data_IF_238042960798
#
_entry.id   IF_238042960798
#
_cell.length_a   1.000
_cell.length_b   1.000
_cell.length_c   1.000
_cell.angle_alpha   90.00
_cell.angle_beta   90.00
_cell.angle_gamma   90.00
#
_symmetry.space_group_name_H-M   'P 1'
#
loop_
_entity.id
_entity.type
_entity.pdbx_description
1 polymer ?
#
# COMPACT_ATOMS: atom_id res chain seq x y z
N UNK A 1 -23.82 -64.83 0.19
CA UNK A 1 -23.36 -63.81 -0.37
C UNK A 1 -24.64 -62.77 -0.20
N UNK A 2 -24.42 -61.18 1.09
CA UNK A 2 -25.39 -60.57 1.19
C UNK A 2 -25.06 -59.15 1.03
N UNK A 3 -25.74 -57.95 -0.07
CA UNK A 3 -24.81 -56.97 -0.11
C UNK A 3 -25.82 -56.10 0.55
N UNK A 4 -25.62 -55.15 1.82
CA UNK A 4 -26.21 -54.24 2.29
C UNK A 4 -25.78 -52.91 1.99
N UNK A 5 -27.21 -52.28 1.07
CA UNK A 5 -27.30 -50.65 0.94
C UNK A 5 -27.15 -49.94 1.75
N UNK A 6 -26.82 -49.20 1.51
CA UNK A 6 -26.20 -47.68 2.71
C UNK A 6 -27.24 -46.93 1.89
N UNK A 7 -28.59 -45.86 2.71
CA UNK A 7 -29.09 -44.80 2.34
C UNK A 7 -28.41 -43.45 3.00
N UNK A 8 -28.18 -42.88 1.68
CA UNK A 8 -27.57 -41.31 2.52
C UNK A 8 -28.63 -40.44 2.31
N UNK A 9 -28.67 -39.81 3.46
CA UNK A 9 -29.58 -38.89 3.73
C UNK A 9 -29.05 -37.37 3.05
N UNK A 10 -29.74 -36.75 2.02
CA UNK A 10 -29.72 -35.70 1.43
C UNK A 10 -30.16 -34.69 2.42
N UNK A 11 -29.16 -33.99 3.17
CA UNK A 11 -29.73 -32.31 3.87
C UNK A 11 -29.65 -31.59 3.00
N UNK A 12 -30.44 -30.85 2.72
CA UNK A 12 -31.10 -29.80 2.21
C UNK A 12 -30.69 -28.65 3.38
N UNK A 13 -29.51 -27.68 3.07
CA UNK A 13 -29.76 -26.47 4.07
C UNK A 13 -30.13 -25.33 2.74
N UNK A 14 -30.88 -24.46 3.43
CA UNK A 14 -31.32 -23.38 2.84
C UNK A 14 -30.00 -21.98 2.36
N UNK A 15 -29.91 -21.29 1.76
CA UNK A 15 -29.21 -20.37 1.69
C UNK A 15 -29.67 -18.75 2.34
N UNK A 16 -29.34 -18.34 3.32
CA UNK A 16 -29.49 -17.45 4.15
C UNK A 16 -29.32 -15.90 3.26
N UNK A 17 -30.06 -15.49 2.60
CA UNK A 17 -30.04 -14.26 1.53
C UNK A 17 -29.71 -12.67 2.61
N UNK A 18 -28.37 -12.75 2.74
CA UNK A 18 -28.13 -10.95 3.60
C UNK A 18 -28.29 -10.70 2.68
N UNK A 19 -29.22 -9.43 2.61
CA UNK A 19 -29.22 -7.90 1.66
C UNK A 19 -28.59 -6.89 2.74
N UNK A 20 -28.06 -5.79 2.27
CA UNK A 20 -27.42 -4.61 2.06
C UNK A 20 -26.24 -4.22 3.10
N UNK A 21 -25.00 -4.04 2.61
CA UNK A 21 -24.94 -2.46 1.93
C UNK A 21 -24.00 -2.15 1.30
N UNK A 22 -23.93 -2.12 0.04
CA UNK A 22 -23.14 -1.50 -0.26
C UNK A 22 -22.77 -0.53 -0.44
N UNK A 23 -21.27 -0.23 0.07
CA UNK A 23 -20.99 1.04 0.44
C UNK A 23 -20.46 1.79 -0.82
N UNK A 24 -20.55 3.18 -1.34
CA UNK A 24 -20.81 3.41 -2.79
C UNK A 24 -19.09 4.09 -2.63
N UNK A 25 -17.84 2.68 -2.83
CA UNK A 25 -16.40 3.05 -3.26
C UNK A 25 -16.81 3.67 -4.52
N UNK A 26 -16.43 5.25 -4.35
CA UNK A 26 -16.34 5.75 -5.63
C UNK A 26 -14.73 5.03 -6.44
N UNK A 27 -15.28 4.40 -7.22
CA UNK A 27 -14.50 3.91 -8.47
C UNK A 27 -13.65 4.85 -8.90
N UNK A 28 -12.10 4.83 -7.90
CA UNK A 28 -11.07 5.55 -8.90
C UNK A 28 -10.76 4.57 -9.95
N UNK A 29 -11.22 4.73 -11.55
CA UNK A 29 -10.78 4.37 -12.64
C UNK A 29 -9.63 4.49 -12.62
N UNK A 30 -7.97 3.72 -12.69
CA UNK A 30 -6.70 3.80 -12.91
C UNK A 30 -7.38 3.86 -14.88
N UNK A 31 -7.21 5.01 -15.00
CA UNK A 31 -6.94 5.81 -16.24
C UNK A 31 -5.64 5.13 -16.96
N UNK A 32 -5.56 3.49 -17.20
CA UNK A 32 -3.93 3.46 -17.69
C UNK A 32 -4.17 1.70 -18.92
N UNK A 33 -5.54 2.02 -18.89
CA UNK A 33 -6.10 0.79 -19.57
C UNK A 33 -6.87 0.65 -20.78
N UNK A 34 -6.44 2.10 -21.86
CA UNK A 34 -7.25 1.93 -22.73
C UNK A 34 -6.27 1.77 -24.10
N UNK A 35 -5.95 0.51 -23.82
CA UNK A 35 -5.28 0.02 -25.31
C UNK A 35 -6.29 -0.14 -25.95
N UNK A 36 -6.60 1.23 -26.84
CA UNK A 36 -6.69 1.97 -27.66
C UNK A 36 -6.81 1.05 -28.50
N UNK A 37 -8.00 -0.05 -29.30
CA UNK A 37 -8.23 -0.99 -30.46
C UNK A 37 -8.33 -0.04 -31.49
N UNK A 38 -7.59 0.76 -32.11
CA UNK A 38 -7.92 1.48 -33.23
C UNK A 38 -7.87 0.55 -34.19
N UNK A 39 -9.03 0.02 -34.61
CA UNK A 39 -9.06 -0.84 -35.80
C UNK A 39 -7.91 -0.31 -36.96
N UNK A 40 -6.92 -1.27 -37.67
CA UNK A 40 -5.93 -1.00 -38.58
C UNK A 40 -6.58 -0.52 -39.21
N UNK A 41 -6.88 0.54 -40.00
CA UNK A 41 -6.72 1.11 -40.94
C UNK A 41 -5.05 1.26 -41.67
N UNK A 42 -5.17 0.00 -42.76
CA UNK A 42 -4.21 -1.23 -43.24
C UNK A 42 -3.24 0.31 -44.29
N UNK A 43 -2.56 1.24 -43.95
CA UNK A 43 -1.99 2.04 -44.45
C UNK A 43 -0.49 1.23 -44.93
N UNK A 44 -0.16 0.57 -45.79
CA UNK A 44 1.04 -0.22 -45.97
C UNK A 44 2.27 0.91 -45.93
N UNK A 45 2.79 1.40 -45.06
CA UNK A 45 3.58 1.92 -44.70
C UNK A 45 5.05 1.22 -44.52
N UNK A 46 5.90 1.25 -45.39
CA UNK A 46 7.05 0.05 -44.98
C UNK A 46 7.54 0.43 -43.51
N UNK A 47 7.81 -0.37 -42.72
CA UNK A 47 7.89 -0.19 -41.14
C UNK A 47 9.22 0.10 -41.25
N UNK A 48 9.55 1.04 -40.92
CA UNK A 48 11.17 2.03 -40.74
C UNK A 48 12.52 0.64 -40.16
N UNK A 49 13.54 1.08 -40.82
CA UNK A 49 14.68 -0.14 -40.68
C UNK A 49 15.04 0.14 -38.68
N UNK A 50 14.59 -0.77 -38.00
CA UNK A 50 14.89 -1.01 -36.68
C UNK A 50 16.19 -0.12 -36.21
N UNK A 51 15.61 1.14 -35.23
CA UNK A 51 17.34 2.16 -34.93
C UNK A 51 18.11 1.77 -33.87
N UNK A 52 19.36 1.66 -34.33
CA UNK A 52 20.66 1.61 -33.32
C UNK A 52 20.58 1.52 -32.19
N UNK A 53 20.54 0.53 -31.00
CA UNK A 53 20.64 1.01 -29.73
C UNK A 53 21.94 1.49 -29.22
N UNK A 54 21.86 2.55 -28.30
CA UNK A 54 22.98 2.85 -27.56
C UNK A 54 23.40 2.51 -26.07
N UNK A 55 24.27 3.03 -25.37
CA UNK A 55 24.60 2.73 -24.09
C UNK A 55 23.90 4.18 -23.93
N UNK A 56 22.86 3.91 -22.46
CA UNK A 56 22.37 5.36 -22.04
C UNK A 56 22.61 5.67 -20.81
N UNK A 57 23.52 6.58 -20.49
CA UNK A 57 23.99 7.18 -18.96
C UNK A 57 22.50 7.71 -18.09
N UNK A 58 21.58 7.90 -18.45
CA UNK A 58 20.35 8.72 -17.82
C UNK A 58 19.65 7.09 -17.19
N UNK A 59 19.64 5.71 -18.33
CA UNK A 59 18.50 4.95 -17.75
C UNK A 59 19.70 4.03 -17.48
N UNK A 60 20.81 3.93 -17.66
CA UNK A 60 21.68 2.96 -17.43
C UNK A 60 21.59 1.46 -18.43
N UNK A 61 20.44 1.92 -19.17
CA UNK A 61 20.28 0.55 -20.62
C UNK A 61 20.31 0.83 -21.97
N UNK A 62 20.45 0.17 -22.67
CA UNK A 62 20.41 0.71 -24.55
C UNK A 62 19.07 0.99 -24.80
N UNK A 63 19.13 2.43 -25.42
CA UNK A 63 18.08 2.99 -25.74
C UNK A 63 18.38 3.30 -27.12
N UNK A 64 17.46 3.66 -28.02
CA UNK A 64 18.07 4.32 -28.96
C UNK A 64 18.62 6.24 -28.68
N UNK A 65 19.36 6.59 -30.04
CA UNK A 65 20.11 8.02 -29.19
C UNK A 65 19.32 9.19 -28.97
N UNK A 66 18.09 9.10 -30.34
CA UNK A 66 16.96 9.73 -29.73
C UNK A 66 16.25 10.20 -28.58
N UNK A 67 16.12 8.68 -27.97
CA UNK A 67 15.67 8.28 -26.76
C UNK A 67 16.14 8.99 -25.65
N UNK A 68 17.28 8.53 -25.95
CA UNK A 68 18.65 8.70 -24.45
C UNK A 68 19.12 10.24 -24.66
N UNK A 69 18.79 11.03 -26.17
CA UNK A 69 19.21 12.93 -25.36
C UNK A 69 17.57 13.25 -25.28
N UNK A 70 16.13 12.58 -25.80
CA UNK A 70 15.14 12.87 -24.91
C UNK A 70 15.43 12.66 -23.08
N UNK A 71 15.53 11.60 -22.60
CA UNK A 71 16.04 11.24 -21.24
C UNK A 71 16.63 12.71 -20.59
N UNK A 72 17.86 12.58 -21.20
CA UNK A 72 18.40 13.63 -20.86
C UNK A 72 18.37 15.41 -20.35
N UNK A 73 16.98 15.77 -21.60
CA UNK A 73 16.69 16.97 -21.52
C UNK A 73 15.53 16.86 -20.22
N UNK A 74 14.71 15.52 -20.51
CA UNK A 74 13.42 15.72 -19.47
C UNK A 74 13.87 15.43 -18.02
N UNK A 75 15.45 14.69 -17.62
CA UNK A 75 15.79 14.87 -16.22
C UNK A 75 16.36 16.64 -16.05
N UNK A 76 17.03 16.91 -16.86
CA UNK A 76 17.76 18.57 -16.87
C UNK A 76 16.41 19.62 -16.31
N UNK A 77 15.38 18.95 -16.60
CA UNK A 77 13.94 19.78 -16.37
C UNK A 77 13.32 19.15 -15.35
N UNK A 78 13.71 18.68 -14.05
CA UNK A 78 13.64 18.01 -13.21
C UNK A 78 12.70 19.05 -12.27
N UNK A 79 11.99 19.42 -10.92
CA UNK A 79 11.78 20.37 -10.48
C UNK A 79 12.06 19.81 -8.95
N UNK A 80 12.54 20.30 -7.86
CA UNK A 80 12.39 20.57 -6.42
C UNK A 80 10.30 19.87 -6.56
N UNK A 81 10.69 19.11 -5.32
CA UNK A 81 9.31 18.95 -4.91
C UNK A 81 9.26 18.17 -3.32
N UNK A 82 8.31 18.19 -2.85
CA UNK A 82 8.03 17.48 -1.44
C UNK A 82 7.58 16.88 -1.94
N UNK A 83 7.48 15.00 -0.96
CA UNK A 83 6.89 13.87 -1.21
C UNK A 83 6.65 13.74 0.90
N UNK A 84 4.93 12.96 1.06
CA UNK A 84 4.47 12.81 1.99
C UNK A 84 4.51 11.20 2.20
N UNK A 85 4.51 10.44 2.92
CA UNK A 85 4.16 8.78 3.04
C UNK A 85 4.19 9.22 4.92
N UNK A 86 2.25 7.91 4.78
CA UNK A 86 1.69 7.96 6.19
C UNK A 86 1.47 6.16 6.11
N UNK A 87 2.30 5.52 6.59
CA UNK A 87 1.91 4.33 6.40
C UNK A 87 1.70 4.18 8.28
N UNK A 88 0.80 2.74 8.59
CA UNK A 88 0.28 3.12 10.33
C UNK A 88 1.54 2.07 10.65
N UNK A 89 1.98 2.60 11.87
CA UNK A 89 3.09 2.21 12.83
C UNK A 89 2.65 0.83 13.07
N UNK A 90 1.57 0.70 13.02
CA UNK A 90 0.53 -0.87 13.81
C UNK A 90 -0.76 -0.99 12.76
N UNK A 91 -0.07 -2.41 12.35
CA UNK A 91 -1.37 -2.80 11.87
C UNK A 91 -2.16 -4.29 12.10
N UNK A 92 -3.22 -4.77 11.61
CA UNK A 92 -3.97 -5.59 12.12
C UNK A 92 -3.95 -6.72 10.76
N UNK A 93 -4.03 -8.15 11.58
CA UNK A 93 -3.53 -9.10 10.65
C UNK A 93 -5.12 -9.33 10.71
N UNK A 94 -5.05 -9.70 9.08
CA UNK A 94 -6.31 -9.66 8.06
C UNK A 94 -7.24 -8.68 8.18
N UNK A 95 -7.17 -7.65 8.32
CA UNK A 95 -7.67 -6.37 8.44
C UNK A 95 -6.97 -5.38 6.99
N UNK A 96 -7.76 -5.21 6.30
CA UNK A 96 -7.32 -4.19 5.34
C UNK A 96 -6.96 -2.47 5.86
N UNK A 97 -5.57 -2.30 5.32
CA UNK A 97 -5.48 -0.29 5.92
C UNK A 97 -5.34 0.06 4.76
N UNK A 98 -5.60 1.24 4.51
CA UNK A 98 -5.02 2.18 3.24
C UNK A 98 -3.90 2.75 3.56
N UNK A 99 -2.72 2.68 2.71
CA UNK A 99 -1.81 2.92 2.56
C UNK A 99 -1.70 4.43 1.77
N UNK A 100 -0.99 5.64 1.95
CA UNK A 100 -1.07 7.01 0.96
C UNK A 100 0.28 7.21 0.58
N UNK A 101 0.67 7.61 -0.52
CA UNK A 101 1.79 8.55 -0.73
C UNK A 101 1.19 9.83 -1.79
N UNK A 102 1.89 10.90 -1.41
CA UNK A 102 1.63 11.89 -1.92
C UNK A 102 3.17 12.73 -2.65
N UNK A 103 3.01 13.82 -3.84
CA UNK A 103 3.56 14.65 -4.03
C UNK A 103 3.08 15.77 -4.85
N UNK A 104 4.22 17.19 -4.33
CA UNK A 104 4.13 17.68 -4.30
C UNK A 104 5.06 18.44 -5.25
N UNK A 105 5.07 19.42 -6.35
CA UNK A 105 6.14 20.21 -6.70
C UNK A 105 6.10 21.84 -5.79
N UNK A 106 7.59 22.02 -5.70
CA UNK A 106 7.55 23.44 -4.89
C UNK A 106 7.38 24.73 -6.34
N UNK A 107 6.67 25.43 -6.16
CA UNK A 107 6.39 26.57 -7.01
C UNK A 107 7.10 27.26 -7.81
N UNK A 108 8.72 27.32 -6.94
CA UNK A 108 9.93 28.71 -7.98
C UNK A 108 10.97 27.40 -7.78
N UNK A 109 11.28 26.26 -6.92
CA UNK A 109 12.68 25.30 -7.25
C UNK A 109 12.70 24.91 -8.16
N UNK A 110 14.02 25.27 -8.70
CA UNK A 110 14.83 24.45 -9.84
C UNK A 110 15.99 23.78 -8.99
N UNK A 111 16.43 22.21 -9.11
CA UNK A 111 17.21 21.75 -8.53
C UNK A 111 18.31 21.70 -9.14
N UNK A 112 19.52 21.77 -8.03
CA UNK A 112 20.88 22.02 -8.78
C UNK A 112 20.85 20.67 -9.22
N UNK A 113 22.20 20.76 -10.17
CA UNK A 113 22.79 19.36 -10.75
C UNK A 113 23.35 17.98 -9.70
N UNK A 114 23.42 18.50 -8.16
CA UNK A 114 23.63 16.74 -7.21
C UNK A 114 22.40 16.44 -7.12
N UNK A 115 20.89 17.13 -7.49
CA UNK A 115 19.60 16.92 -6.35
C UNK A 115 19.31 17.60 -4.77
N UNK A 116 20.91 17.98 -4.37
CA UNK A 116 21.00 19.61 -3.84
C UNK A 116 19.58 20.57 -4.22
N UNK A 117 18.74 20.91 -3.41
CA UNK A 117 18.08 22.36 -4.29
C UNK A 117 18.72 23.25 -4.30
N UNK A 118 19.03 23.91 -5.46
CA UNK A 118 19.58 24.64 -5.77
C UNK A 118 19.01 26.00 -5.40
N UNK A 119 19.35 26.99 -4.08
CA UNK A 119 18.64 28.10 -4.20
C UNK A 119 19.04 28.48 -5.27
N UNK A 120 17.98 29.08 -6.20
CA UNK A 120 18.17 29.67 -8.16
C UNK A 120 19.23 30.39 -7.94
N UNK A 121 20.23 30.08 -9.09
CA UNK A 121 21.35 30.77 -8.58
C UNK A 121 21.56 31.89 -8.66
N UNK A 122 21.12 33.28 -8.36
CA UNK A 122 21.36 34.38 -8.31
C UNK A 122 20.43 35.42 -7.70
N UNK A 123 19.37 34.87 -6.93
CA UNK A 123 18.70 35.71 -6.09
C UNK A 123 18.82 35.69 -4.28
N UNK A 124 19.14 36.58 -3.47
CA UNK A 124 19.70 36.50 -2.16
C UNK A 124 18.27 36.43 -1.49
N UNK A 125 17.59 35.15 -1.65
CA UNK A 125 16.13 34.36 -0.72
C UNK A 125 17.16 34.06 0.21
N UNK A 126 17.07 33.92 1.23
CA UNK A 126 17.33 33.59 2.33
C UNK A 126 16.78 32.48 2.47
N UNK A 127 18.16 31.08 3.24
CA UNK A 127 17.72 29.75 3.16
C UNK A 127 16.46 29.35 4.10
N UNK A 128 16.48 30.72 4.85
CA UNK A 128 15.12 30.62 5.73
C UNK A 128 13.61 30.93 4.76
N UNK A 129 13.55 31.31 3.83
CA UNK A 129 12.55 31.45 2.94
C UNK A 129 11.87 30.53 2.29
N UNK A 130 13.32 29.41 1.79
CA UNK A 130 12.90 27.73 0.92
C UNK A 130 12.72 26.74 2.23
N UNK A 131 13.10 26.74 3.38
CA UNK A 131 12.77 26.14 4.40
C UNK A 131 11.34 26.40 4.86
N UNK A 132 11.15 27.61 4.99
CA UNK A 132 9.40 27.82 5.03
C UNK A 132 8.48 27.27 3.88
N UNK A 133 8.76 27.75 2.70
CA UNK A 133 7.90 27.45 1.60
C UNK A 133 8.23 25.60 1.37
N UNK A 134 9.28 24.87 1.76
CA UNK A 134 9.19 23.84 2.10
C UNK A 134 8.46 23.16 2.94
N UNK A 135 8.44 24.04 4.44
CA UNK A 135 7.68 23.31 5.39
C UNK A 135 5.90 23.57 5.37
N UNK A 136 5.65 24.87 4.91
CA UNK A 136 4.25 24.95 4.24
C UNK A 136 3.32 23.89 2.94
N UNK A 137 4.85 23.62 1.89
CA UNK A 137 4.23 22.14 1.09
C UNK A 137 4.31 21.43 2.17
N UNK A 138 4.75 20.99 2.56
CA UNK A 138 5.58 19.86 3.68
C UNK A 138 3.82 19.80 4.27
N UNK A 139 3.26 20.80 4.72
CA UNK A 139 1.57 20.53 5.39
C UNK A 139 0.99 20.89 4.53
N UNK A 140 1.06 21.27 3.64
CA UNK A 140 -0.16 20.64 2.42
C UNK A 140 -0.10 19.64 1.99
N UNK A 141 0.71 18.89 1.81
CA UNK A 141 1.15 17.62 0.62
C UNK A 141 1.11 16.43 2.39
N UNK A 142 0.93 16.99 3.41
CA UNK A 142 0.59 15.69 4.45
C UNK A 142 -0.89 16.15 4.67
N UNK A 143 -1.65 17.54 4.32
CA UNK A 143 -3.07 17.03 5.04
C UNK A 143 -3.80 16.89 3.90
N UNK A 144 -3.41 16.08 2.44
CA UNK A 144 -3.74 15.61 1.58
C UNK A 144 -3.62 14.31 2.33
N UNK A 145 -2.85 13.51 2.63
CA UNK A 145 -2.77 12.10 3.41
C UNK A 145 -3.68 11.80 4.55
N UNK A 146 -4.00 13.02 5.00
CA UNK A 146 -4.90 12.22 6.90
C UNK A 146 -6.27 12.32 6.44
N UNK A 147 -7.11 11.02 6.82
CA UNK A 147 -7.92 11.13 6.79
C UNK A 147 -8.28 11.00 8.30
N UNK A 148 -9.84 11.65 8.57
CA UNK A 148 -9.99 12.56 9.64
C UNK A 148 -9.45 11.85 11.27
N UNK A 149 -9.25 10.43 11.48
CA UNK A 149 -8.96 9.92 12.52
C UNK A 149 -8.02 9.12 12.31
N UNK A 150 -6.95 9.16 12.95
CA UNK A 150 -5.96 7.98 13.85
C UNK A 150 -4.60 7.13 12.30
N UNK A 151 -4.17 8.25 11.22
CA UNK A 151 -3.36 7.72 10.62
C UNK A 151 -1.75 8.59 11.16
N UNK A 152 -0.80 7.14 11.49
CA UNK A 152 0.78 7.39 11.68
C UNK A 152 1.51 8.45 11.68
N UNK A 153 2.54 9.01 11.81
CA UNK A 153 3.80 10.26 11.76
C UNK A 153 4.09 10.10 10.16
N UNK A 154 3.04 11.22 9.39
CA UNK A 154 3.64 11.76 8.08
C UNK A 154 5.09 11.79 8.15
N UNK A 155 5.64 11.68 7.14
CA UNK A 155 6.91 12.44 7.35
C UNK A 155 7.34 12.44 5.49
N UNK A 156 8.37 13.58 5.66
CA UNK A 156 7.95 14.07 4.44
C UNK A 156 9.81 14.57 3.83
N UNK A 157 9.65 14.54 2.68
CA UNK A 157 11.00 14.53 1.75
C UNK A 157 11.33 15.40 1.04
N UNK A 158 12.26 15.93 0.82
CA UNK A 158 12.44 16.70 -0.49
C UNK A 158 12.63 15.88 -1.67
N UNK A 159 11.51 15.48 -3.13
CA UNK A 159 12.02 14.29 -3.88
C UNK A 159 12.67 15.42 -5.52
N UNK A 160 12.83 14.91 -6.21
CA UNK A 160 13.33 15.25 -7.77
C UNK A 160 11.85 14.57 -8.23
N UNK A 161 11.18 15.65 -8.76
CA UNK A 161 9.72 15.69 -9.58
C UNK A 161 10.25 16.38 -11.16
N UNK A 162 9.94 15.08 -12.66
CA UNK A 162 9.67 15.20 -13.71
C UNK A 162 8.56 15.06 -14.03
N UNK A 163 7.62 15.01 -15.48
CA UNK A 163 6.77 15.30 -16.05
C UNK A 163 5.82 14.13 -15.34
N UNK A 164 6.53 13.09 -15.14
CA UNK A 164 5.44 11.94 -14.80
C UNK A 164 6.49 11.27 -13.55
N UNK A 165 5.99 10.90 -12.69
CA UNK A 165 6.13 10.17 -11.57
C UNK A 165 5.60 8.56 -11.21
N UNK A 166 6.18 8.15 -10.76
CA UNK A 166 5.83 6.73 -10.52
C UNK A 166 6.26 6.46 -8.79
N UNK A 167 5.17 5.94 -8.44
CA UNK A 167 4.98 4.95 -6.90
C UNK A 167 4.89 3.67 -6.94
N UNK A 168 5.58 2.70 -6.50
CA UNK A 168 5.27 1.12 -6.33
C UNK A 168 5.65 1.11 -4.51
N UNK A 169 4.67 0.27 -4.11
CA UNK A 169 4.54 -0.62 -2.54
C UNK A 169 4.69 -1.30 -2.91
N UNK A 170 5.87 -1.83 -2.17
CA UNK A 170 5.96 -3.31 -1.57
C UNK A 170 6.69 -3.20 -0.39
N UNK A 171 6.54 -5.48 0.06
CA UNK A 171 6.53 -5.61 1.25
C UNK A 171 6.97 -6.87 1.70
N UNK A 172 7.33 -7.23 2.93
CA UNK A 172 7.68 -9.13 3.26
C UNK A 172 6.51 -9.70 2.65
N UNK A 173 6.52 -10.91 2.55
CA UNK A 173 5.89 -11.58 1.76
C UNK A 173 4.47 -11.84 2.98
N UNK A 174 4.22 -11.32 4.07
CA UNK A 174 2.97 -11.42 4.95
C UNK A 174 2.28 -10.23 4.96
N UNK A 175 2.31 -9.34 3.51
CA UNK A 175 1.56 -8.31 3.29
C UNK A 175 1.12 -8.54 1.59
N UNK A 176 -0.78 -8.78 1.69
CA UNK A 176 -1.34 -8.65 0.38
C UNK A 176 -1.60 -6.93 0.13
N UNK A 177 -0.72 -6.41 -1.18
CA UNK A 177 -1.26 -5.02 -1.09
C UNK A 177 -1.47 -4.81 -2.72
N UNK A 178 -3.10 -4.39 -2.69
CA UNK A 178 -3.59 -3.74 -3.71
C UNK A 178 -3.14 -2.64 -4.21
N UNK A 179 -2.73 -2.15 -5.32
CA UNK A 179 -2.24 -2.51 -6.50
C UNK A 179 -1.08 -3.16 -6.15
N UNK A 180 -0.71 -4.26 -7.14
CA UNK A 180 0.34 -4.88 -6.58
C UNK A 180 1.48 -4.08 -7.70
N UNK A 181 1.25 -3.54 -9.16
CA UNK A 181 1.64 -2.74 -9.79
C UNK A 181 2.63 -1.42 -9.67
N UNK A 182 3.22 -0.70 -9.77
CA UNK A 182 3.64 0.63 -9.84
C UNK A 182 2.62 1.56 -10.51
N UNK A 183 2.27 2.73 -10.22
CA UNK A 183 1.46 3.32 -10.55
C UNK A 183 1.95 4.69 -10.76
N UNK A 184 1.33 4.75 -12.09
CA UNK A 184 2.47 6.29 -13.05
C UNK A 184 1.46 7.67 -13.09
N UNK A 185 1.77 8.63 -12.73
CA UNK A 185 0.70 9.72 -13.10
C UNK A 185 1.67 11.07 -13.83
N UNK A 186 1.04 11.62 -14.65
CA UNK A 186 1.16 12.65 -15.13
C UNK A 186 0.91 14.05 -14.24
N UNK A 187 2.57 14.97 -13.89
CA UNK A 187 1.94 15.89 -12.70
C UNK A 187 1.92 17.26 -13.70
N UNK A 188 2.06 17.06 -15.08
CA UNK A 188 0.86 18.56 -15.63
C UNK A 188 -0.34 18.34 -15.77
N UNK A 189 -0.96 16.93 -15.60
CA UNK A 189 -2.37 16.88 -15.79
C UNK A 189 -3.21 16.74 -13.95
N UNK A 190 -2.15 15.99 -13.02
CA UNK A 190 -2.63 16.39 -11.79
C UNK A 190 -1.12 16.32 -11.03
N UNK A 191 -0.88 17.91 -10.77
CA UNK A 191 -0.32 18.30 -9.40
C UNK A 191 0.23 17.81 -8.72
N UNK A 192 -0.87 17.31 -7.46
CA UNK A 192 -0.73 16.65 -6.90
C UNK A 192 -1.20 15.30 -6.81
N UNK A 193 -0.92 14.68 -7.09
CA UNK A 193 -1.31 12.97 -7.08
C UNK A 193 -1.08 12.24 -5.85
N UNK A 194 -2.14 11.28 -5.40
CA UNK A 194 -2.35 10.62 -4.33
C UNK A 194 -2.20 9.43 -4.82
N UNK A 195 -1.54 8.41 -4.56
CA UNK A 195 -0.84 7.36 -4.58
C UNK A 195 -1.29 6.39 -3.52
N UNK A 196 -2.77 5.42 -3.66
CA UNK A 196 -3.36 4.75 -2.48
C UNK A 196 -2.95 3.43 -2.95
N UNK A 197 -3.00 2.54 -1.57
CA UNK A 197 -2.81 1.20 -1.68
C UNK A 197 -3.75 0.50 -0.41
N UNK A 198 -4.46 -0.19 -0.98
CA UNK A 198 -4.38 -1.28 0.22
C UNK A 198 -3.82 -2.47 0.61
N UNK A 199 -3.32 -2.60 2.18
CA UNK A 199 -2.38 -3.69 2.50
C UNK A 199 -3.09 -4.43 3.62
N UNK A 200 -3.18 -5.55 3.44
CA UNK A 200 -3.21 -6.24 4.24
C UNK A 200 -2.52 -7.29 4.74
N UNK A 201 -2.11 -7.28 6.52
CA UNK A 201 -1.00 -8.24 6.46
C UNK A 201 -2.05 -9.62 6.86
N UNK A 202 -1.12 -10.78 6.30
CA UNK A 202 -1.53 -12.05 6.83
C UNK A 202 -0.87 -12.93 7.96
N UNK A 203 0.38 -11.87 8.43
CA UNK A 203 0.69 -12.59 9.44
C UNK A 203 1.03 -11.52 11.07
N UNK A 204 0.92 -11.97 11.81
CA UNK A 204 1.15 -10.88 12.82
C UNK A 204 2.80 -11.25 13.01
N UNK A 205 3.49 -10.04 14.01
CA UNK A 205 4.81 -10.23 14.38
C UNK A 205 5.14 -8.64 14.68
N UNK A 206 6.42 -8.46 15.80
CA UNK A 206 7.12 -7.43 16.05
C UNK A 206 7.50 -6.32 14.56
N UNK A 207 8.01 -6.85 13.64
CA UNK A 207 8.69 -6.42 12.89
C UNK A 207 8.59 -6.58 11.35
N UNK A 208 7.99 -6.17 10.56
CA UNK A 208 7.37 -6.07 9.00
C UNK A 208 7.67 -5.03 8.39
N UNK A 209 8.38 -4.88 7.09
CA UNK A 209 9.15 -4.23 6.04
C UNK A 209 8.05 -3.60 5.00
N UNK A 210 7.72 -2.57 4.67
CA UNK A 210 7.07 -1.82 3.85
C UNK A 210 8.17 -1.17 2.95
N UNK A 211 8.33 -1.07 1.74
CA UNK A 211 9.38 -0.75 0.72
C UNK A 211 8.13 0.38 0.05
N UNK A 212 8.42 1.11 0.26
CA UNK A 212 8.29 2.13 -1.31
C UNK A 212 9.21 2.58 -1.61
N UNK A 213 8.70 2.77 -3.15
CA UNK A 213 10.29 3.17 -4.36
C UNK A 213 9.14 4.39 -5.32
N UNK A 214 9.91 5.46 -4.66
CA UNK A 214 9.22 6.49 -6.34
C UNK A 214 10.56 7.10 -7.18
N UNK A 215 9.68 7.53 -7.94
CA UNK A 215 10.84 8.33 -8.86
C UNK A 215 10.08 8.93 -10.01
N UNK A 216 10.90 8.90 -11.01
CA UNK A 216 10.54 9.63 -12.62
C UNK A 216 10.08 8.91 -13.49
N UNK A 217 9.19 8.70 -14.16
CA UNK A 217 9.10 8.07 -15.18
C UNK A 217 9.17 8.39 -16.33
N UNK A 218 10.06 8.14 -17.66
CA UNK A 218 10.03 8.12 -18.83
C UNK A 218 9.59 7.45 -19.76
N UNK A 219 8.97 7.96 -20.87
CA UNK A 219 7.74 7.10 -21.62
C UNK A 219 9.34 7.05 -22.73
N UNK A 220 9.50 5.88 -23.54
CA UNK A 220 10.33 5.96 -25.03
C UNK A 220 9.84 6.25 -25.89
N UNK A 221 10.56 6.65 -27.42
CA UNK A 221 9.51 5.97 -28.53
C UNK A 221 8.92 5.11 -29.01
N UNK A 222 9.05 3.88 -28.39
CA UNK A 222 8.15 2.51 -27.89
C UNK A 222 7.18 2.65 -27.52
N UNK A 223 7.32 3.67 -26.26
CA UNK A 223 5.79 3.96 -26.14
C UNK A 223 6.15 3.61 -24.66
N UNK A 224 7.20 2.64 -24.13
CA UNK A 224 8.13 1.81 -23.09
C UNK A 224 8.43 2.72 -21.98
N UNK A 225 7.66 2.11 -20.66
CA UNK A 225 7.93 3.21 -19.40
C UNK A 225 9.43 2.90 -18.71
N UNK A 226 10.39 3.82 -18.99
CA UNK A 226 11.65 3.77 -17.87
C UNK A 226 11.53 4.35 -16.79
N UNK A 227 11.64 3.50 -15.36
CA UNK A 227 11.49 4.29 -14.29
C UNK A 227 12.99 4.38 -13.91
N UNK A 228 13.33 6.07 -13.27
CA UNK A 228 14.52 6.29 -12.71
C UNK A 228 14.26 6.81 -11.69
N UNK A 229 14.62 6.06 -10.17
CA UNK A 229 14.49 6.32 -9.12
C UNK A 229 15.28 5.68 -8.23
N UNK A 230 15.79 5.96 -7.04
CA UNK A 230 16.39 5.43 -5.94
C UNK A 230 15.97 5.52 -4.78
N UNK A 231 14.74 6.79 -4.07
CA UNK A 231 14.34 7.15 -3.23
C UNK A 231 13.33 5.72 -3.04
N UNK A 232 13.82 4.98 -1.98
CA UNK A 232 13.32 3.76 -1.20
C UNK A 232 13.29 4.34 0.47
N UNK A 233 12.08 4.93 0.68
CA UNK A 233 11.89 4.58 1.80
C UNK A 233 11.30 3.29 2.75
N UNK A 234 11.69 2.92 3.80
CA UNK A 234 11.83 1.52 4.74
C UNK A 234 11.00 2.13 5.42
N UNK A 235 9.69 1.55 6.15
CA UNK A 235 9.37 1.24 6.86
C UNK A 235 9.00 0.06 7.86
N UNK A 236 8.67 0.11 9.21
CA UNK A 236 9.09 -1.19 10.12
C UNK A 236 7.47 -1.09 10.59
N UNK A 237 6.53 -1.94 10.25
CA UNK A 237 5.10 -2.03 11.12
C UNK A 237 5.45 -3.29 11.93
N UNK A 238 4.52 -2.86 12.85
CA UNK A 238 4.22 -4.12 13.90
C UNK A 238 2.98 -4.60 13.44
N UNK A 239 2.89 -5.74 13.43
CA UNK A 239 1.71 -6.55 12.92
C UNK A 239 0.66 -7.45 14.27
N UNK A 240 0.11 -6.77 14.67
CA UNK A 240 -0.96 -7.40 15.81
C UNK A 240 -2.34 -7.97 15.17
N UNK A 241 -2.36 -9.11 16.15
CA UNK A 241 -3.75 -10.01 16.31
C UNK A 241 -4.85 -9.53 16.89
N UNK A 242 -5.88 -9.22 16.46
CA UNK A 242 -7.03 -8.81 17.42
C UNK A 242 -7.96 -9.59 18.22
N UNK A 243 -8.51 -8.91 19.55
CA UNK A 243 -9.04 -10.58 19.75
C UNK A 243 -10.04 -11.65 19.12
N UNK A 244 -10.64 -11.15 18.46
CA UNK A 244 -11.45 -12.21 17.54
C UNK A 244 -10.56 -12.80 16.25
N UNK A 245 -9.74 -12.15 16.06
CA UNK A 245 -8.28 -13.43 15.34
C UNK A 245 -7.65 -13.97 16.62
N UNK A 246 -7.19 -13.48 17.31
CA UNK A 246 -6.72 -14.70 18.45
C UNK A 246 -7.15 -15.78 18.98
N UNK A 247 -9.13 -15.51 19.01
CA UNK A 247 -10.26 -16.67 19.68
C UNK A 247 -10.55 -17.86 18.41
N UNK A 248 -10.18 -16.75 16.80
CA UNK A 248 -10.20 -17.95 15.90
C UNK A 248 -9.47 -19.04 15.87
N UNK A 249 -7.73 -18.23 15.90
CA UNK A 249 -6.59 -19.17 16.13
C UNK A 249 -6.70 -20.27 16.66
N UNK A 250 -7.20 -19.86 18.23
CA UNK A 250 -7.46 -20.76 19.65
C UNK A 250 -8.62 -22.39 18.86
N UNK A 251 -9.37 -21.21 18.10
CA UNK A 251 -10.43 -22.71 17.43
C UNK A 251 -9.96 -23.82 16.62
N UNK A 252 -9.14 -23.15 15.20
CA UNK A 252 -8.71 -23.70 14.58
C UNK A 252 -7.41 -24.91 15.33
N UNK A 253 -6.42 -24.47 16.19
CA UNK A 253 -5.84 -25.35 17.05
C UNK A 253 -6.43 -26.55 17.57
N UNK A 254 -7.57 -26.21 18.00
CA UNK A 254 -8.50 -26.84 19.26
C UNK A 254 -9.09 -28.36 18.24
N UNK A 255 -9.72 -27.76 16.54
CA UNK A 255 -10.19 -28.47 15.82
C UNK A 255 -9.14 -29.51 15.55
N UNK A 256 -7.44 -28.99 15.46
CA UNK A 256 -6.94 -30.26 14.66
C UNK A 256 -6.63 -31.21 16.04
N UNK A 257 -6.75 -30.89 17.32
CA UNK A 257 -6.55 -31.82 18.58
C UNK A 257 -7.59 -32.52 18.89
N UNK A 258 -8.89 -31.99 18.63
CA UNK A 258 -9.94 -33.31 18.31
C UNK A 258 -10.04 -34.15 17.06
N UNK A 259 -9.40 -33.97 16.21
CA UNK A 259 -9.00 -34.92 15.30
C UNK A 259 -7.86 -36.21 15.92
N UNK A 260 -7.38 -36.02 16.95
CA UNK A 260 -6.41 -36.74 17.78
C UNK A 260 -7.30 -37.33 18.69
N UNK A 261 -6.82 -38.55 19.14
CA UNK A 261 -8.10 -39.27 19.74
C UNK A 261 -7.79 -38.86 21.75
N UNK A 262 -6.27 -38.40 21.78
CA UNK A 262 -5.56 -38.24 23.00
C UNK A 262 -5.84 -36.82 22.97
N UNK A 263 -6.31 -36.16 21.82
CA UNK A 263 -5.93 -34.32 21.89
C UNK A 263 -7.69 -34.08 22.77
N UNK A 264 -8.45 -34.56 22.46
CA UNK A 264 -9.59 -34.55 22.82
C UNK A 264 -10.32 -34.41 24.18
N UNK A 265 -9.63 -35.27 24.77
CA UNK A 265 -9.78 -35.75 26.76
C UNK A 265 -8.68 -34.18 27.24
N UNK A 266 -7.94 -34.55 27.00
CA UNK A 266 -6.70 -32.81 27.34
C UNK A 266 -7.42 -31.68 27.18
N UNK A 267 -8.14 -31.72 25.97
CA UNK A 267 -9.08 -30.23 25.53
C UNK A 267 -10.14 -29.70 26.63
N UNK A 268 -10.70 -31.26 26.95
CA UNK A 268 -12.19 -30.64 27.72
C UNK A 268 -11.85 -30.77 29.19
N UNK A 269 -10.62 -31.07 29.39
CA UNK A 269 -9.98 -30.99 31.14
C UNK A 269 -9.79 -29.38 31.07
N UNK A 270 -8.76 -29.29 29.83
CA UNK A 270 -8.56 -27.64 30.28
C UNK A 270 -9.99 -26.49 30.25
N UNK A 271 -10.96 -26.59 29.55
CA UNK A 271 -12.14 -26.28 29.42
C UNK A 271 -12.50 -26.12 30.84
N UNK A 272 -13.10 -26.99 30.80
CA UNK A 272 -13.29 -27.57 32.07
C UNK A 272 -12.85 -26.67 33.42
N UNK A 273 -11.56 -26.76 33.63
CA UNK A 273 -10.64 -26.08 34.16
C UNK A 273 -10.79 -24.26 34.18
N UNK A 274 -10.88 -24.25 33.15
CA UNK A 274 -10.76 -22.44 32.37
C UNK A 274 -12.46 -22.08 33.18
N UNK A 275 -13.03 -22.52 32.73
CA UNK A 275 -14.87 -22.19 33.43
C UNK A 275 -14.86 -22.52 35.17
N UNK A 276 -14.40 -23.35 35.73
CA UNK A 276 -14.25 -23.20 37.29
C UNK A 276 -13.38 -22.47 37.99
N UNK A 277 -12.46 -21.67 36.75
CA UNK A 277 -11.44 -20.53 37.48
C UNK A 277 -12.47 -19.03 36.84
N UNK A 278 -13.04 -18.74 35.83
CA UNK A 278 -14.42 -17.83 35.77
C UNK A 278 -15.15 -18.21 36.24
N UNK A 279 -15.37 -19.03 36.79
CA UNK A 279 -16.95 -18.74 38.04
C UNK A 279 -16.54 -18.63 39.30
N UNK A 280 -15.20 -18.93 39.78
CA UNK A 280 -14.55 -18.44 40.92
C UNK A 280 -14.32 -17.14 41.00
N UNK A 281 -13.73 -16.62 40.19
CA UNK A 281 -13.24 -15.19 39.98
C UNK A 281 -14.67 -13.85 39.66
N UNK A 282 -15.73 -14.75 39.24
CA UNK A 282 -16.97 -13.95 39.46
C UNK A 282 -17.85 -14.00 40.48
N UNK A 283 -18.09 -15.07 41.13
CA UNK A 283 -18.49 -15.05 42.77
C UNK A 283 -17.73 -14.25 43.39
N UNK A 284 -16.76 -14.27 43.63
CA UNK A 284 -15.81 -13.11 43.95
C UNK A 284 -15.94 -12.06 43.65
N UNK A 285 -16.26 -11.43 42.56
CA UNK A 285 -16.16 -9.95 42.31
C UNK A 285 -18.27 -9.75 42.58
N UNK A 286 -18.86 -10.44 42.71
CA UNK A 286 -20.26 -10.52 43.24
C UNK A 286 -20.33 -9.53 44.58
N UNK A 287 -21.19 -8.42 44.23
CA UNK A 287 -21.44 -7.42 45.30
C UNK A 287 -21.79 -7.98 46.32
N UNK A 288 -21.42 -8.40 47.51
CA UNK A 288 -22.46 -9.28 48.86
C UNK A 288 -23.82 -8.63 48.98
N UNK A 289 -24.42 -9.41 48.61
CA UNK A 289 -26.01 -9.07 48.64
C UNK A 289 -26.56 -8.64 50.01
N UNK A 290 -27.31 -6.99 49.74
CA UNK A 290 -27.59 -5.93 50.86
C UNK A 290 -27.99 -6.92 51.59
N UNK A 291 -28.02 -6.54 53.40
CA UNK A 291 -29.10 -6.83 54.37
C UNK A 291 -30.29 -6.85 53.94
N UNK A 292 -31.22 -7.97 54.33
CA UNK A 292 -32.49 -7.55 54.11
C UNK A 292 -33.06 -6.36 55.36
N UNK A 293 -33.01 -4.94 55.02
CA UNK A 293 -34.54 -4.99 55.83
C UNK A 293 -34.96 -5.38 56.90
N UNK A 294 -34.96 -5.15 58.19
CA UNK A 294 -36.18 -5.36 59.22
C UNK A 294 -37.21 -4.38 59.04
#
# INVERSE_FOLDING_TARGET
>A
MAFARVSNPSLLILPLLLAGCTSNNESYVPENSMKSASAAENSGEAAAPPQPRVPCAVTGTRETAADCAEFARNITSVKAGVDAFQPEQVMVRDQQTTVRYSVSALPDAIQGENGEIATASDSSTNNAEIAREVAETANMVAGQIVPDREAGQVETHVVKLGQRMFACLSGDPSFTIGPAQCQVFNLVETPNPVWIWQVTPTKAGPSFKLYLRSGIALEGSDGSIRRIGRYSTTREIKVTVSAIGRFQDFLGTITAWVQSPTGAIAAVTALLGAIAALVAAYRKLRPATPPKAP
#
